data_IF_646263923529
#
_entry.id   IF_646263923529
#
_cell.length_a   1.000
_cell.length_b   1.000
_cell.length_c   1.000
_cell.angle_alpha   90.00
_cell.angle_beta   90.00
_cell.angle_gamma   90.00
#
_symmetry.space_group_name_H-M   'P 1'
#
loop_
_entity.id
_entity.type
_entity.pdbx_description
1 polymer ?
#
# COMPACT_ATOMS: atom_id res chain seq x y z
N UNK A 1 26.10 -53.24 -10.25
CA UNK A 1 26.27 -52.20 -11.08
C UNK A 1 25.52 -51.67 -11.79
N UNK A 2 24.51 -50.25 -12.29
CA UNK A 2 26.26 -49.36 -12.09
C UNK A 2 25.19 -48.07 -11.59
N UNK A 3 25.44 -47.15 -10.72
CA UNK A 3 24.78 -45.77 -10.40
C UNK A 3 24.92 -44.42 -11.50
N UNK A 4 23.72 -44.19 -12.04
CA UNK A 4 24.15 -42.41 -12.30
C UNK A 4 23.10 -41.80 -11.54
N UNK A 5 23.08 -41.20 -10.34
CA UNK A 5 23.12 -39.84 -10.26
C UNK A 5 22.90 -38.90 -11.39
N UNK A 6 21.32 -38.89 -10.96
CA UNK A 6 21.10 -36.97 -11.24
C UNK A 6 20.56 -36.27 -10.29
N UNK A 7 21.62 -36.09 -9.41
CA UNK A 7 21.56 -35.04 -8.26
C UNK A 7 20.68 -33.99 -8.51
N UNK A 8 19.22 -33.71 -8.90
CA UNK A 8 19.13 -32.59 -8.82
C UNK A 8 19.23 -31.04 -7.43
N UNK A 9 19.67 -30.23 -7.79
CA UNK A 9 20.31 -29.63 -6.97
C UNK A 9 19.25 -28.27 -6.88
N UNK A 10 18.41 -28.79 -6.51
CA UNK A 10 16.89 -27.66 -5.36
C UNK A 10 18.17 -27.55 -4.23
N UNK A 11 18.52 -26.63 -4.18
CA UNK A 11 19.19 -26.01 -2.75
C UNK A 11 17.97 -25.40 -2.16
N UNK A 12 17.45 -27.22 -1.28
CA UNK A 12 16.19 -26.43 -0.12
C UNK A 12 16.03 -25.48 0.54
N UNK A 13 15.83 -24.35 -0.17
CA UNK A 13 15.67 -23.29 0.71
C UNK A 13 14.81 -23.43 2.04
N UNK A 14 15.46 -23.64 3.19
CA UNK A 14 15.05 -23.98 4.36
C UNK A 14 13.81 -22.99 5.10
N UNK A 15 12.56 -23.92 5.07
CA UNK A 15 11.54 -22.74 5.24
C UNK A 15 11.67 -22.03 6.30
N UNK A 16 12.70 -22.61 7.21
CA UNK A 16 13.43 -21.87 8.36
C UNK A 16 13.60 -20.14 7.83
N UNK A 17 12.53 -19.49 7.82
CA UNK A 17 12.80 -17.91 7.87
C UNK A 17 12.84 -17.67 9.32
N UNK A 18 14.18 -17.00 9.29
CA UNK A 18 15.23 -17.01 10.56
C UNK A 18 14.17 -16.19 11.52
N UNK A 19 12.90 -16.99 11.89
CA UNK A 19 11.81 -16.05 12.91
C UNK A 19 12.58 -14.89 14.20
N UNK A 20 13.52 -14.91 14.51
CA UNK A 20 15.08 -14.58 14.98
C UNK A 20 14.33 -12.79 15.23
N UNK A 21 14.25 -12.09 14.32
CA UNK A 21 13.70 -10.49 14.17
C UNK A 21 12.76 -10.10 12.87
N UNK A 22 11.36 -10.46 12.98
CA UNK A 22 10.32 -9.69 12.70
C UNK A 22 10.37 -8.11 13.23
N UNK A 23 10.74 -7.33 12.39
CA UNK A 23 10.60 -6.00 13.01
C UNK A 23 10.02 -5.37 12.32
N UNK A 24 9.23 -5.81 11.68
CA UNK A 24 7.72 -5.35 11.05
C UNK A 24 6.98 -4.97 11.83
N UNK A 25 6.52 -3.85 12.24
CA UNK A 25 5.70 -2.89 12.98
C UNK A 25 4.11 -3.19 12.47
N UNK A 26 3.93 -3.46 11.17
CA UNK A 26 3.11 -3.62 10.94
C UNK A 26 2.40 -5.28 10.64
N UNK A 27 3.02 -5.99 11.04
CA UNK A 27 2.98 -7.60 11.15
C UNK A 27 1.75 -7.97 11.83
N UNK A 28 0.70 -8.71 11.74
CA UNK A 28 -0.36 -9.30 12.21
C UNK A 28 -0.37 -9.93 13.97
N UNK A 29 1.08 -10.13 14.09
CA UNK A 29 1.55 -10.48 15.33
C UNK A 29 0.91 -9.20 16.68
N UNK A 30 1.60 -7.76 15.99
CA UNK A 30 0.99 -6.88 16.50
C UNK A 30 -0.64 -6.57 17.03
N UNK A 31 -1.53 -6.73 15.69
CA UNK A 31 -3.07 -6.71 15.59
C UNK A 31 -3.67 -6.42 16.86
N UNK A 32 -3.23 -6.71 17.89
CA UNK A 32 -4.03 -6.69 19.22
C UNK A 32 -3.91 -5.11 19.34
N UNK A 33 -3.27 -4.49 19.12
CA UNK A 33 -2.96 -2.64 19.22
C UNK A 33 -3.85 -2.31 18.87
N UNK A 34 -4.66 -2.78 17.43
CA UNK A 34 -5.19 -1.77 16.54
C UNK A 34 -6.89 -2.44 15.95
N UNK A 35 -6.49 -3.83 16.27
CA UNK A 35 -7.69 -4.55 15.65
C UNK A 35 -8.75 -4.84 16.90
N UNK A 36 -8.63 -4.84 17.92
CA UNK A 36 -9.25 -5.41 19.50
C UNK A 36 -10.03 -3.83 19.52
N UNK A 37 -11.42 -3.79 19.74
CA UNK A 37 -11.92 -2.73 19.81
C UNK A 37 -12.41 -2.78 21.60
N UNK A 38 -11.42 -2.99 22.42
CA UNK A 38 -11.62 -3.05 23.64
C UNK A 38 -10.45 -2.48 24.46
N UNK A 39 -9.54 -2.00 24.30
CA UNK A 39 -8.41 -0.74 24.64
C UNK A 39 -9.53 0.02 25.44
N UNK A 40 -9.07 0.12 26.96
CA UNK A 40 -9.58 1.11 27.87
C UNK A 40 -9.12 2.80 27.34
N UNK A 41 -8.01 2.70 26.47
CA UNK A 41 -7.15 3.91 25.90
C UNK A 41 -7.28 4.04 24.79
N UNK A 42 -8.61 3.40 23.73
CA UNK A 42 -8.42 3.95 23.06
C UNK A 42 -9.21 5.31 22.84
N UNK A 43 -9.39 6.38 21.61
CA UNK A 43 -9.79 7.28 21.85
C UNK A 43 -10.54 7.46 19.97
N UNK A 44 -11.59 8.24 20.29
CA UNK A 44 -12.48 8.76 18.57
C UNK A 44 -11.50 10.49 18.29
N UNK A 45 -10.75 10.36 17.31
CA UNK A 45 -10.22 11.52 17.03
C UNK A 45 -10.80 12.36 15.86
N UNK A 46 -11.29 11.51 15.23
CA UNK A 46 -12.31 12.24 13.92
C UNK A 46 -13.92 11.46 14.22
N UNK A 47 -14.20 12.28 14.00
CA UNK A 47 -15.94 11.94 13.56
C UNK A 47 -16.65 12.96 12.33
N UNK A 48 -17.02 12.19 11.41
CA UNK A 48 -17.51 13.00 10.09
C UNK A 48 -19.24 12.21 9.69
N UNK A 49 -19.71 12.51 8.97
CA UNK A 49 -20.57 12.46 8.08
C UNK A 49 -20.31 12.13 6.81
N UNK A 50 -20.28 11.02 6.19
CA UNK A 50 -19.95 11.39 4.47
C UNK A 50 -21.83 11.36 4.27
N UNK A 51 -21.10 11.85 2.90
CA UNK A 51 -22.43 12.20 1.58
C UNK A 51 -21.97 11.04 0.03
N UNK A 52 -20.89 10.35 0.10
CA UNK A 52 -20.46 9.34 -0.83
C UNK A 52 -20.80 8.01 -0.45
N UNK A 53 -21.50 7.25 0.09
CA UNK A 53 -21.99 6.13 0.62
C UNK A 53 -21.21 5.37 2.12
N UNK A 54 -20.34 6.34 2.39
CA UNK A 54 -19.64 5.17 3.89
C UNK A 54 -20.55 6.17 4.76
N UNK A 55 -21.57 6.72 5.13
CA UNK A 55 -22.52 6.80 6.44
C UNK A 55 -21.64 8.07 7.19
N UNK A 56 -21.17 7.06 8.13
CA UNK A 56 -20.67 7.78 9.23
C UNK A 56 -19.07 7.34 9.29
N UNK A 57 -18.04 8.55 9.15
CA UNK A 57 -16.07 7.60 8.62
C UNK A 57 -15.96 8.96 10.23
N UNK A 58 -14.87 7.80 11.03
CA UNK A 58 -14.45 7.98 12.09
C UNK A 58 -13.06 7.13 11.83
N UNK A 59 -12.49 7.92 13.18
CA UNK A 59 -11.02 7.58 13.42
C UNK A 59 -10.55 7.00 14.46
N UNK A 60 -10.16 6.10 15.00
CA UNK A 60 -10.16 5.55 16.12
C UNK A 60 -8.21 5.88 17.00
N UNK A 61 -7.83 6.17 17.71
CA UNK A 61 -6.45 6.39 18.17
C UNK A 61 -6.47 5.04 18.86
N UNK A 62 -5.11 4.45 19.16
CA UNK A 62 -5.01 3.57 19.53
C UNK A 62 -3.35 3.85 20.27
N UNK A 63 -2.84 2.91 21.25
CA UNK A 63 -1.59 3.28 21.78
C UNK A 63 -0.43 2.17 20.90
N UNK A 64 0.24 2.76 20.60
CA UNK A 64 1.52 1.79 19.61
C UNK A 64 2.38 1.92 20.37
N UNK A 65 3.36 0.07 20.78
CA UNK A 65 4.26 -0.22 21.72
C UNK A 65 5.52 0.26 21.20
N UNK A 66 5.58 0.67 19.60
CA UNK A 66 6.51 0.72 19.23
C UNK A 66 6.59 2.14 18.47
N UNK A 67 7.86 2.86 17.71
CA UNK A 67 9.62 2.37 18.96
C UNK A 67 9.24 2.45 19.86
N UNK A 68 10.28 1.56 21.21
CA UNK A 68 9.99 2.14 22.48
C UNK A 68 10.69 3.71 23.01
N UNK A 69 10.28 4.19 24.01
CA UNK A 69 10.78 5.12 24.45
C UNK A 69 11.88 5.31 24.57
N UNK A 70 12.42 4.31 24.71
CA UNK A 70 14.43 4.62 24.74
C UNK A 70 14.59 5.08 23.53
N UNK A 71 14.04 4.62 22.42
CA UNK A 71 14.19 4.91 21.18
C UNK A 71 14.36 6.22 20.48
N UNK A 72 12.84 6.95 21.28
CA UNK A 72 12.93 8.49 21.03
C UNK A 72 13.47 9.19 20.64
N UNK A 73 14.48 9.67 21.27
CA UNK A 73 15.79 10.10 21.43
C UNK A 73 16.12 10.18 19.61
N UNK A 74 16.59 9.49 19.14
CA UNK A 74 17.11 8.89 17.91
C UNK A 74 16.38 9.22 16.90
N UNK A 75 14.87 9.76 16.72
CA UNK A 75 14.30 10.21 16.32
C UNK A 75 13.99 11.68 16.53
N UNK A 76 13.89 12.18 17.64
CA UNK A 76 13.85 13.87 17.45
C UNK A 76 15.53 14.17 17.04
N UNK A 77 15.96 13.29 17.46
CA UNK A 77 17.50 13.94 16.49
C UNK A 77 17.78 14.04 15.25
N UNK A 78 17.24 12.85 14.82
CA UNK A 78 16.85 12.68 13.13
C UNK A 78 15.76 13.72 12.46
N UNK A 79 14.91 14.91 12.81
CA UNK A 79 13.71 15.27 12.87
C UNK A 79 15.06 16.63 13.44
N UNK A 80 15.52 16.92 14.62
CA UNK A 80 16.79 18.02 14.64
C UNK A 80 17.57 18.46 13.35
N UNK A 81 18.06 16.74 12.79
CA UNK A 81 19.35 17.04 11.86
C UNK A 81 18.70 17.55 10.46
N UNK A 82 17.53 17.32 10.24
CA UNK A 82 16.42 17.47 9.03
C UNK A 82 15.95 19.04 9.18
N UNK A 83 15.68 19.19 10.19
CA UNK A 83 15.27 21.23 10.38
C UNK A 83 16.72 21.95 10.15
N UNK A 84 17.26 21.44 11.23
CA UNK A 84 18.82 21.78 10.28
C UNK A 84 19.73 22.07 9.23
N UNK A 85 19.20 20.85 8.29
CA UNK A 85 19.60 20.96 6.78
C UNK A 85 19.06 21.68 6.08
N UNK A 86 17.62 22.27 5.94
CA UNK A 86 16.44 22.59 5.75
C UNK A 86 16.95 24.16 5.52
N UNK A 87 16.62 24.47 7.18
CA UNK A 87 16.58 25.83 7.35
C UNK A 87 18.41 25.96 8.61
N UNK A 88 19.49 26.13 7.47
CA UNK A 88 21.00 26.60 8.24
C UNK A 88 20.69 27.84 8.92
N UNK A 89 21.28 28.54 10.20
CA UNK A 89 21.28 29.50 10.90
C UNK A 89 20.22 29.74 11.58
N UNK A 90 19.19 29.30 12.17
CA UNK A 90 18.37 29.14 12.86
C UNK A 90 18.87 29.28 14.15
N UNK A 91 18.71 30.04 15.23
CA UNK A 91 19.48 29.99 16.37
C UNK A 91 18.20 29.58 17.47
N UNK A 92 17.31 29.08 17.15
CA UNK A 92 16.36 28.61 18.25
C UNK A 92 15.50 27.04 17.24
N UNK A 93 15.98 26.92 16.09
CA UNK A 93 15.44 25.91 15.23
C UNK A 93 14.34 24.99 15.46
N UNK A 94 13.26 24.81 15.94
CA UNK A 94 12.43 24.15 15.76
C UNK A 94 12.33 22.82 16.78
N UNK A 95 13.12 22.59 17.68
CA UNK A 95 13.52 21.02 18.40
C UNK A 95 12.31 20.48 18.24
N UNK A 96 12.04 19.35 18.07
CA UNK A 96 10.52 18.54 18.21
C UNK A 96 10.95 17.64 18.72
N UNK A 97 10.01 17.74 19.53
CA UNK A 97 9.97 16.34 20.86
C UNK A 97 8.33 15.17 20.56
N UNK A 98 9.33 14.28 20.63
CA UNK A 98 7.74 12.81 20.73
C UNK A 98 7.43 12.69 21.77
N UNK A 99 5.86 12.68 21.30
CA UNK A 99 4.85 12.57 22.17
C UNK A 99 4.51 11.36 22.30
N UNK A 100 4.38 10.57 21.23
CA UNK A 100 4.54 9.06 21.18
C UNK A 100 4.13 8.59 19.72
N UNK A 101 3.53 7.51 19.69
CA UNK A 101 3.23 6.69 18.97
C UNK A 101 1.68 6.17 18.55
N UNK A 102 0.99 5.99 17.64
CA UNK A 102 -0.09 5.28 17.76
C UNK A 102 -0.52 5.17 16.59
N UNK A 103 -1.77 3.79 16.75
CA UNK A 103 -2.29 3.27 15.79
C UNK A 103 -3.22 4.19 15.36
N UNK A 104 -3.78 4.29 13.81
CA UNK A 104 -4.75 4.65 13.57
C UNK A 104 -5.93 4.12 13.02
N UNK A 105 -6.92 3.51 13.15
CA UNK A 105 -7.93 2.57 12.45
C UNK A 105 -8.73 4.06 11.90
N UNK A 106 -8.97 4.13 10.37
CA UNK A 106 -9.98 4.81 10.00
C UNK A 106 -11.18 3.93 9.70
N UNK A 107 -12.78 4.13 10.42
CA UNK A 107 -13.48 3.34 9.71
C UNK A 107 -14.38 3.95 8.89
N UNK A 108 -14.71 3.28 7.81
CA UNK A 108 -15.69 4.13 7.08
C UNK A 108 -17.41 4.19 7.30
N UNK A 109 -17.65 2.58 8.17
CA UNK A 109 -19.03 2.32 8.62
C UNK A 109 -18.82 1.53 9.89
N UNK A 110 -19.36 1.16 10.20
CA UNK A 110 -19.99 0.61 11.12
C UNK A 110 -19.45 -1.18 11.12
N UNK A 111 -19.32 -1.44 9.86
CA UNK A 111 -19.48 -2.91 8.94
C UNK A 111 -18.07 -3.39 7.92
N UNK A 112 -18.05 -2.10 7.37
CA UNK A 112 -16.99 -2.26 5.88
C UNK A 112 -15.59 -2.32 6.77
N UNK A 113 -14.69 -3.60 5.67
CA UNK A 113 -13.53 -2.94 6.72
C UNK A 113 -12.57 -1.67 6.75
N UNK A 114 -11.62 -1.77 7.80
CA UNK A 114 -11.26 -0.44 8.36
C UNK A 114 -9.78 -0.51 7.47
N UNK A 115 -9.08 1.30 7.39
CA UNK A 115 -7.57 1.13 7.00
C UNK A 115 -7.21 1.62 8.23
N UNK A 116 -5.93 1.34 8.49
CA UNK A 116 -5.40 1.55 9.27
C UNK A 116 -3.40 1.96 9.01
N UNK A 117 -3.20 2.82 9.86
CA UNK A 117 -1.72 3.28 9.83
C UNK A 117 -1.39 3.40 11.15
N UNK A 118 -0.34 3.30 10.88
CA UNK A 118 1.03 4.20 12.09
C UNK A 118 1.44 5.61 12.07
N UNK A 119 1.23 6.55 13.51
CA UNK A 119 1.62 7.84 13.28
C UNK A 119 2.36 8.15 14.24
N UNK A 120 3.39 8.89 14.24
CA UNK A 120 4.62 9.85 14.79
C UNK A 120 3.55 11.03 15.10
N UNK A 121 3.63 11.13 16.81
CA UNK A 121 3.26 12.69 17.44
C UNK A 121 4.36 13.43 17.67
N UNK A 122 4.51 14.43 17.40
CA UNK A 122 5.62 14.99 17.90
C UNK A 122 5.40 16.58 17.85
N UNK A 123 6.16 17.21 19.34
CA UNK A 123 5.21 18.78 19.19
C UNK A 123 6.79 19.50 19.33
N UNK A 124 6.34 20.74 18.91
CA UNK A 124 7.69 21.82 18.99
C UNK A 124 8.07 22.27 20.17
N UNK A 125 8.99 22.50 20.91
CA UNK A 125 9.49 23.01 21.70
C UNK A 125 9.17 24.34 21.82
N UNK A 126 9.08 24.94 23.25
CA UNK A 126 8.83 26.12 23.66
C UNK A 126 7.23 26.66 22.80
N UNK A 127 6.27 25.72 22.22
CA UNK A 127 4.92 25.92 22.32
C UNK A 127 4.40 25.70 23.09
N UNK A 128 3.09 26.36 23.44
CA UNK A 128 2.38 25.71 25.09
C UNK A 128 1.74 24.38 24.64
N UNK A 129 1.46 24.19 25.94
CA UNK A 129 0.50 23.01 25.82
C UNK A 129 -0.93 22.97 25.11
N UNK A 130 -1.12 24.04 23.99
CA UNK A 130 -2.14 23.79 23.11
C UNK A 130 -2.21 22.42 22.13
N UNK A 131 -3.15 21.97 21.75
CA UNK A 131 -3.48 20.99 21.00
C UNK A 131 -3.07 21.11 19.47
N UNK A 132 -3.20 22.51 18.96
CA UNK A 132 -2.53 22.83 18.43
C UNK A 132 -1.00 23.25 17.78
N UNK A 133 -0.27 22.46 18.93
CA UNK A 133 1.56 22.64 18.51
C UNK A 133 2.30 21.14 18.40
N UNK A 134 0.96 20.31 18.14
CA UNK A 134 1.29 18.65 17.78
C UNK A 134 0.74 18.43 16.23
N UNK A 135 2.71 18.23 15.97
CA UNK A 135 2.33 18.04 14.19
C UNK A 135 2.50 16.07 14.33
N UNK A 136 1.47 15.53 13.39
CA UNK A 136 1.64 13.81 12.79
C UNK A 136 2.32 13.71 11.70
N UNK A 137 3.07 12.43 12.01
CA UNK A 137 3.69 11.86 10.77
C UNK A 137 3.31 10.46 10.46
N UNK A 138 2.82 10.13 9.56
CA UNK A 138 2.43 8.62 9.31
C UNK A 138 3.68 7.91 8.88
N UNK A 139 3.88 6.87 9.32
CA UNK A 139 4.92 6.01 9.24
C UNK A 139 4.76 4.79 7.88
N UNK A 140 5.55 5.41 6.68
CA UNK A 140 5.58 4.73 5.79
C UNK A 140 5.40 3.25 5.43
N UNK A 141 6.47 2.42 6.40
CA UNK A 141 6.31 0.71 6.06
C UNK A 141 5.41 -0.04 7.23
N UNK A 142 4.60 0.38 7.38
CA UNK A 142 3.47 -0.38 7.95
C UNK A 142 2.46 -0.75 6.83
N UNK A 143 1.30 -2.07 7.33
CA UNK A 143 0.55 -2.58 6.60
C UNK A 143 0.15 -2.75 5.65
N UNK A 144 0.60 -2.27 4.33
CA UNK A 144 0.54 -2.39 3.09
C UNK A 144 1.23 -3.34 2.16
N UNK A 145 1.54 -4.38 2.96
CA UNK A 145 2.92 -4.96 2.57
C UNK A 145 2.51 -5.95 1.68
N UNK A 146 1.06 -6.94 1.53
CA UNK A 146 1.01 -7.85 0.06
C UNK A 146 1.01 -7.26 -0.78
N UNK A 147 -0.09 -6.40 -1.28
CA UNK A 147 -0.05 -6.40 -2.79
C UNK A 147 1.22 -5.29 -3.10
N UNK A 148 1.92 -4.69 -2.19
CA UNK A 148 3.36 -3.74 -2.61
C UNK A 148 4.15 -5.13 -3.17
N UNK A 149 4.07 -6.01 -2.30
CA UNK A 149 5.32 -6.85 -2.23
C UNK A 149 4.89 -7.54 -3.51
N UNK A 150 3.76 -8.08 -4.19
CA UNK A 150 3.50 -8.77 -5.09
C UNK A 150 3.49 -7.80 -6.79
N UNK A 151 2.83 -6.46 -6.39
CA UNK A 151 3.05 -5.63 -7.54
C UNK A 151 4.75 -5.32 -7.69
N UNK A 152 5.52 -5.04 -6.82
CA UNK A 152 6.93 -4.58 -7.15
C UNK A 152 7.75 -5.87 -7.57
N UNK A 153 7.13 -6.84 -7.22
CA UNK A 153 7.79 -8.17 -7.54
C UNK A 153 7.63 -8.39 -8.98
N UNK A 154 6.20 -8.36 -9.36
CA UNK A 154 5.97 -8.48 -10.47
C UNK A 154 6.72 -7.36 -11.57
N UNK A 155 6.53 -6.32 -11.28
CA UNK A 155 7.09 -5.05 -11.68
C UNK A 155 8.53 -5.32 -12.11
N UNK A 156 9.68 -5.90 -11.26
CA UNK A 156 10.85 -6.25 -11.02
C UNK A 156 11.56 -7.26 -11.92
N UNK A 157 10.30 -8.23 -12.43
CA UNK A 157 10.32 -9.79 -13.34
C UNK A 157 10.33 -8.77 -14.78
N UNK A 158 9.34 -7.97 -15.17
CA UNK A 158 8.87 -7.15 -16.47
C UNK A 158 10.26 -6.12 -16.54
N UNK A 159 10.71 -5.35 -15.75
CA UNK A 159 11.82 -4.52 -16.32
C UNK A 159 12.70 -4.08 -14.91
N UNK A 160 13.28 -5.52 -14.89
CA UNK A 160 13.95 -5.34 -13.53
C UNK A 160 15.13 -4.26 -13.41
N UNK A 161 15.26 -3.36 -14.72
CA UNK A 161 16.39 -1.79 -14.88
C UNK A 161 15.64 -0.47 -14.52
N UNK A 162 14.23 -0.57 -14.98
CA UNK A 162 13.41 0.49 -14.60
C UNK A 162 13.04 0.37 -13.25
N UNK A 163 12.80 -0.68 -12.69
CA UNK A 163 12.67 -0.72 -11.14
C UNK A 163 13.70 -0.69 -10.65
N UNK A 164 14.64 -0.48 -10.72
CA UNK A 164 16.33 -0.68 -9.82
C UNK A 164 16.30 1.35 -10.01
N UNK A 165 16.04 2.16 -11.28
CA UNK A 165 16.59 2.93 -11.46
C UNK A 165 15.37 4.23 -10.74
N UNK A 166 14.42 3.56 -10.59
CA UNK A 166 13.04 4.51 -10.40
C UNK A 166 13.85 4.20 -8.55
N UNK A 167 14.09 3.04 -7.95
CA UNK A 167 14.29 2.98 -6.57
C UNK A 167 15.48 4.40 -6.05
N UNK A 168 16.32 3.80 -7.09
CA UNK A 168 17.63 4.66 -6.87
C UNK A 168 17.10 6.49 -7.50
N UNK A 169 15.87 6.80 -7.67
CA UNK A 169 15.59 8.06 -8.37
C UNK A 169 16.36 8.68 -9.69
N UNK A 170 16.98 7.60 -10.41
CA UNK A 170 17.35 8.16 -12.00
C UNK A 170 16.16 7.91 -12.91
N UNK A 171 15.16 7.63 -12.82
CA UNK A 171 14.09 7.42 -13.85
C UNK A 171 12.72 7.33 -12.90
N UNK A 172 11.51 8.25 -13.84
CA UNK A 172 10.54 8.03 -13.01
C UNK A 172 9.65 6.81 -13.35
N UNK A 173 8.94 6.11 -12.18
CA UNK A 173 7.68 5.14 -11.98
C UNK A 173 6.70 6.11 -11.78
N UNK A 174 5.67 6.11 -13.10
CA UNK A 174 4.04 6.33 -12.57
C UNK A 174 3.27 5.46 -11.89
N UNK A 175 3.04 6.01 -10.67
CA UNK A 175 1.76 5.03 -10.06
C UNK A 175 0.42 6.04 -9.87
N UNK A 176 -0.56 5.11 -10.09
CA UNK A 176 -1.97 5.35 -9.79
C UNK A 176 -2.24 4.72 -8.78
N UNK A 177 -3.22 4.71 -7.58
CA UNK A 177 -3.33 4.01 -6.63
C UNK A 177 -4.78 4.73 -6.52
N UNK A 178 -5.94 3.97 -6.89
CA UNK A 178 -7.75 4.24 -6.55
C UNK A 178 -7.90 3.30 -5.64
N UNK A 179 -8.55 4.48 -4.85
CA UNK A 179 -8.87 4.19 -3.30
C UNK A 179 -7.65 4.82 -2.42
N UNK A 180 -7.73 5.50 -1.49
CA UNK A 180 -6.74 6.78 -0.70
C UNK A 180 -6.69 5.52 1.05
N UNK A 181 -8.15 5.55 1.41
CA UNK A 181 -8.10 5.50 2.96
C UNK A 181 -7.57 6.12 3.48
N UNK A 182 -6.68 5.74 4.52
CA UNK A 182 -5.42 6.15 5.38
C UNK A 182 -4.29 6.43 4.52
N UNK A 183 -3.96 6.29 3.18
CA UNK A 183 -2.68 6.42 2.41
C UNK A 183 -1.47 6.16 2.48
N UNK A 184 -1.52 4.43 3.02
CA UNK A 184 -0.36 3.55 3.36
C UNK A 184 0.05 3.37 1.98
N UNK A 185 -0.44 3.20 1.51
CA UNK A 185 0.20 2.47 -0.35
C UNK A 185 0.80 3.75 -1.18
N UNK A 186 -0.16 4.83 -1.54
CA UNK A 186 0.52 5.84 -1.71
C UNK A 186 2.18 6.56 -1.13
N UNK A 187 2.12 6.45 0.39
CA UNK A 187 2.87 6.67 1.28
C UNK A 187 4.25 5.99 1.19
N UNK A 188 3.98 4.80 0.96
CA UNK A 188 4.38 3.76 0.41
C UNK A 188 5.84 3.86 -0.08
N UNK A 189 5.24 4.22 -1.33
CA UNK A 189 5.51 4.37 -2.91
C UNK A 189 6.62 6.01 -3.11
N UNK A 190 6.04 6.84 -2.63
CA UNK A 190 6.60 7.99 -2.74
C UNK A 190 7.60 7.64 -1.80
N UNK A 191 7.77 7.51 -0.38
CA UNK A 191 8.91 7.54 0.34
C UNK A 191 10.20 6.05 0.20
N UNK A 192 9.91 5.52 -0.82
CA UNK A 192 10.82 4.02 -0.76
C UNK A 192 11.55 4.39 -1.97
N UNK A 193 10.57 5.06 -3.23
CA UNK A 193 10.73 4.72 -4.13
C UNK A 193 11.15 6.10 -4.71
N UNK A 194 12.27 6.78 -4.87
CA UNK A 194 12.62 8.16 -4.84
C UNK A 194 12.16 8.73 -6.21
N UNK A 195 11.87 7.58 -7.29
CA UNK A 195 11.48 8.18 -8.78
C UNK A 195 9.71 8.00 -9.00
N UNK A 196 9.50 7.80 -8.02
CA UNK A 196 8.14 7.62 -7.74
C UNK A 196 7.45 8.60 -8.11
N UNK A 197 6.20 9.03 -8.81
CA UNK A 197 5.19 9.70 -8.50
C UNK A 197 3.70 9.19 -9.00
N UNK A 198 3.42 9.56 -7.89
CA UNK A 198 2.29 8.68 -7.30
C UNK A 198 0.63 9.89 -7.16
N UNK A 199 -0.31 9.15 -8.48
CA UNK A 199 -1.39 9.61 -8.13
C UNK A 199 -2.66 8.89 -7.25
N UNK A 200 -2.97 9.78 -6.39
CA UNK A 200 -3.73 8.97 -6.11
C UNK A 200 -5.18 9.49 -6.11
N UNK A 201 -6.35 8.09 -5.96
CA UNK A 201 -7.91 8.69 -6.18
C UNK A 201 -8.47 8.70 -5.20
N UNK A 202 -9.24 9.49 -4.73
CA UNK A 202 -10.39 9.23 -3.76
C UNK A 202 -11.56 9.68 -3.94
N UNK A 203 -12.85 9.45 -3.86
CA UNK A 203 -13.97 9.68 -4.13
C UNK A 203 -14.71 10.57 -2.67
N UNK A 204 -14.13 9.97 -1.62
CA UNK A 204 -15.11 10.45 -0.43
C UNK A 204 -14.19 11.82 0.39
N UNK A 205 -14.15 12.84 -0.17
CA UNK A 205 -13.45 13.88 0.63
C UNK A 205 -14.00 14.11 2.09
N UNK A 206 -14.42 13.45 2.91
CA UNK A 206 -14.36 12.86 4.81
C UNK A 206 -12.86 12.23 4.74
N UNK A 207 -13.13 10.96 3.85
CA UNK A 207 -11.99 10.25 3.62
C UNK A 207 -10.85 10.59 4.00
N UNK A 208 -10.60 11.90 2.74
CA UNK A 208 -9.47 13.02 2.56
C UNK A 208 -9.14 13.65 3.89
N UNK A 209 -10.13 13.69 4.64
CA UNK A 209 -10.10 14.89 5.64
C UNK A 209 -9.64 14.00 6.55
N UNK A 210 -10.17 12.58 7.12
CA UNK A 210 -9.59 11.80 7.70
C UNK A 210 -8.55 11.24 7.82
N UNK A 211 -7.74 11.21 6.95
CA UNK A 211 -6.32 10.76 6.51
C UNK A 211 -5.09 12.31 6.90
N UNK A 212 -5.73 12.91 6.24
CA UNK A 212 -4.72 14.52 6.51
C UNK A 212 -4.77 14.76 7.66
N UNK A 213 -6.27 15.21 8.15
CA UNK A 213 -5.79 15.38 9.79
C UNK A 213 -5.56 14.87 10.74
N UNK A 214 -5.97 13.65 10.37
CA UNK A 214 -5.64 13.07 12.25
C UNK A 214 -4.33 11.25 11.54
N UNK A 215 -4.46 11.23 10.59
CA UNK A 215 -3.50 9.94 10.41
C UNK A 215 -2.47 10.24 9.83
N UNK A 216 -2.22 11.65 9.69
CA UNK A 216 -0.98 11.62 9.39
C UNK A 216 0.14 12.06 7.92
N UNK A 217 -1.08 11.66 7.07
CA UNK A 217 -1.15 12.02 5.35
C UNK A 217 -0.30 13.50 4.94
N UNK A 218 0.57 13.46 4.50
CA UNK A 218 0.81 14.86 4.22
C UNK A 218 -0.63 15.83 3.43
N UNK A 219 -0.48 17.25 4.13
CA UNK A 219 -1.98 17.68 3.77
C UNK A 219 -1.76 18.28 2.29
N UNK A 220 -0.38 18.53 2.35
CA UNK A 220 0.08 19.44 1.02
C UNK A 220 -0.12 18.80 -0.04
N UNK A 221 -0.19 17.79 -0.37
CA UNK A 221 -0.38 16.67 -1.49
C UNK A 221 -1.99 17.03 -2.42
N UNK A 222 -2.81 17.24 -1.16
CA UNK A 222 -4.25 17.34 -1.73
C UNK A 222 -4.20 18.39 -2.96
N UNK A 223 -4.63 17.83 -3.63
CA UNK A 223 -4.78 18.71 -5.42
C UNK A 223 -6.14 19.00 -5.80
N UNK A 224 -6.15 20.54 -6.29
CA UNK A 224 -7.56 21.14 -6.64
C UNK A 224 -7.90 20.26 -8.24
N UNK A 225 -8.70 20.41 -8.61
CA UNK A 225 -9.68 20.49 -9.32
C UNK A 225 -8.51 20.39 -11.00
N UNK A 226 -7.77 21.50 -10.87
CA UNK A 226 -6.74 21.94 -12.04
C UNK A 226 -5.56 21.12 -11.79
N UNK A 227 -5.16 20.12 -11.58
CA UNK A 227 -4.20 19.14 -11.15
C UNK A 227 -2.92 19.67 -10.70
N UNK A 228 -3.22 21.11 -9.53
CA UNK A 228 -2.18 21.64 -8.76
C UNK A 228 -2.47 21.69 -7.41
N UNK A 229 -0.97 21.16 -6.34
CA UNK A 229 -1.32 21.40 -5.27
C UNK A 229 -2.75 22.44 -4.56
N UNK A 230 -3.08 22.11 -3.96
CA UNK A 230 -3.96 23.12 -3.01
C UNK A 230 -3.38 24.49 -2.47
N UNK A 231 -1.95 23.73 -1.72
CA UNK A 231 -0.92 25.23 -1.37
C UNK A 231 -0.12 24.79 -2.37
N UNK A 232 -0.07 26.05 -2.59
CA UNK A 232 1.37 26.80 -3.52
C UNK A 232 3.02 26.91 -2.79
N UNK A 233 3.18 26.34 -1.66
CA UNK A 233 4.29 26.23 -1.03
C UNK A 233 3.84 25.52 0.03
N UNK A 234 4.44 24.11 0.00
CA UNK A 234 4.21 23.42 1.29
C UNK A 234 5.42 24.30 2.90
N UNK A 235 4.20 23.98 3.89
CA UNK A 235 4.50 24.34 5.24
C UNK A 235 6.36 24.30 5.59
N UNK A 236 7.37 24.87 6.11
CA UNK A 236 8.35 24.53 6.49
C UNK A 236 8.60 23.27 7.11
N UNK A 237 7.35 23.23 8.14
CA UNK A 237 7.12 21.21 9.18
C UNK A 237 7.15 20.18 7.95
N UNK A 238 6.20 20.81 6.26
CA UNK A 238 6.28 19.28 5.61
C UNK A 238 7.44 19.36 5.23
N UNK A 239 8.29 20.15 4.76
CA UNK A 239 9.87 19.85 4.45
C UNK A 239 10.49 18.97 5.41
N UNK A 240 10.91 19.16 6.52
CA UNK A 240 10.72 18.59 7.82
C UNK A 240 10.37 17.17 8.02
N UNK A 241 8.90 17.01 7.78
CA UNK A 241 8.60 15.43 7.96
C UNK A 241 9.08 14.87 6.75
N UNK A 242 8.87 15.31 5.57
CA UNK A 242 8.93 14.73 4.63
C UNK A 242 9.57 14.54 3.44
N UNK A 243 10.71 15.39 3.34
CA UNK A 243 11.99 15.72 2.13
C UNK A 243 11.79 15.99 1.28
N UNK A 244 10.26 16.57 0.45
CA UNK A 244 10.37 16.38 -0.92
C UNK A 244 9.16 15.09 -1.46
N UNK A 245 9.32 14.51 0.23
CA UNK A 245 8.45 12.97 -0.56
C UNK A 245 6.83 13.58 -1.21
N UNK A 246 6.39 14.88 -0.04
CA UNK A 246 5.06 15.29 -0.40
C UNK A 246 4.70 15.82 -1.60
N UNK A 247 5.77 16.20 -2.22
CA UNK A 247 5.89 16.89 -3.56
C UNK A 247 5.85 15.81 -4.95
N UNK A 248 5.91 14.70 -4.49
CA UNK A 248 6.03 13.30 -5.76
C UNK A 248 4.37 12.79 -5.77
N UNK A 249 3.59 13.66 -4.38
CA UNK A 249 2.10 12.64 -3.99
C UNK A 249 0.81 13.43 -4.73
N UNK A 250 0.20 13.08 -5.58
CA UNK A 250 -1.05 14.18 -5.81
C UNK A 250 -2.29 13.55 -5.31
N UNK A 251 -2.99 14.09 -4.17
CA UNK A 251 -4.08 13.63 -3.96
C UNK A 251 -5.53 14.03 -4.45
N UNK A 252 -6.30 13.27 -5.36
CA UNK A 252 -7.22 13.73 -6.03
C UNK A 252 -8.90 13.38 -4.98
N UNK A 253 -9.62 14.51 -5.15
CA UNK A 253 -10.83 14.30 -4.60
C UNK A 253 -11.71 14.36 -5.80
N UNK A 254 -11.61 12.85 -6.60
CA UNK A 254 -12.46 12.22 -7.45
C UNK A 254 -12.85 11.16 -7.57
N UNK A 255 -14.08 11.13 -8.46
CA UNK A 255 -14.26 9.21 -8.85
C UNK A 255 -13.35 9.09 -9.63
N UNK A 256 -12.79 7.64 -9.60
CA UNK A 256 -11.76 6.97 -10.54
C UNK A 256 -12.26 6.99 -11.86
N UNK A 257 -13.20 6.51 -12.59
CA UNK A 257 -13.78 6.59 -14.03
C UNK A 257 -13.61 8.00 -14.37
N UNK A 258 -14.11 8.92 -13.79
CA UNK A 258 -14.14 10.29 -13.98
C UNK A 258 -12.47 10.27 -14.29
N UNK A 259 -11.78 10.45 -12.77
CA UNK A 259 -10.41 10.61 -13.33
C UNK A 259 -9.52 9.90 -14.47
N UNK A 260 -9.72 8.96 -14.17
CA UNK A 260 -9.25 8.01 -15.43
C UNK A 260 -9.09 8.53 -16.98
N UNK A 261 -10.70 8.33 -17.16
CA UNK A 261 -11.29 9.17 -18.29
C UNK A 261 -10.51 10.31 -18.86
N UNK A 262 -10.15 11.50 -18.23
CA UNK A 262 -9.89 12.88 -18.21
C UNK A 262 -8.03 12.90 -18.05
N UNK A 263 -7.64 11.62 -17.63
CA UNK A 263 -6.37 11.76 -17.45
C UNK A 263 -5.43 11.32 -18.63
N UNK A 264 -4.77 12.06 -18.95
CA UNK A 264 -3.55 11.54 -20.32
C UNK A 264 -2.40 10.80 -19.96
N UNK A 265 -2.06 10.78 -18.73
CA UNK A 265 -0.85 10.01 -18.32
C UNK A 265 -1.30 8.51 -18.54
N UNK A 266 0.28 7.73 -18.36
CA UNK A 266 0.48 7.07 -18.52
C UNK A 266 1.28 6.28 -17.34
N UNK A 267 0.77 4.63 -16.78
CA UNK A 267 1.00 4.83 -15.36
C UNK A 267 1.80 3.06 -15.42
N UNK A 268 2.91 2.95 -15.36
CA UNK A 268 4.15 1.79 -15.12
C UNK A 268 3.41 0.77 -14.19
N UNK A 269 2.61 1.48 -13.26
CA UNK A 269 1.88 0.14 -11.93
C UNK A 269 0.80 1.36 -11.53
N UNK A 270 -0.50 0.55 -11.30
CA UNK A 270 -1.55 0.72 -10.98
C UNK A 270 -1.98 -0.01 -9.35
N UNK A 271 -2.49 0.57 -8.70
CA UNK A 271 -3.06 -0.14 -7.13
C UNK A 271 -3.85 0.14 -7.11
N UNK A 272 -5.53 -0.65 -6.81
CA UNK A 272 -6.91 -0.47 -6.68
C UNK A 272 -7.76 -1.35 -5.24
N UNK A 273 -7.39 -0.42 -4.21
CA UNK A 273 -7.98 -0.69 -3.39
C UNK A 273 -9.18 0.23 -2.90
N UNK A 274 -10.42 -0.08 -3.30
CA UNK A 274 -11.77 0.77 -3.37
C UNK A 274 -12.64 0.09 -3.52
N UNK A 275 -13.81 0.26 -2.34
CA UNK A 275 -14.79 -0.44 -1.99
C UNK A 275 -16.09 0.69 -1.95
N UNK A 276 -17.26 -0.13 -2.10
CA UNK A 276 -18.59 1.11 -2.00
C UNK A 276 -18.91 0.84 -0.15
N UNK A 277 -19.49 1.85 0.21
CA UNK A 277 -20.11 1.79 1.67
C UNK A 277 -20.81 0.26 2.18
N UNK A 278 -20.81 -0.50 1.27
CA UNK A 278 -21.30 -1.94 1.73
C UNK A 278 -20.22 -2.74 1.28
N UNK A 279 -19.04 -2.59 1.60
CA UNK A 279 -17.79 -3.15 1.38
C UNK A 279 -17.91 -4.27 -0.09
N UNK A 280 -18.40 -3.82 -1.23
CA UNK A 280 -18.72 -4.01 -1.88
C UNK A 280 -17.22 -3.91 -3.43
N UNK A 281 -16.63 -4.51 -4.09
CA UNK A 281 -16.21 -4.02 -5.15
C UNK A 281 -16.77 -3.87 -6.44
N UNK A 282 -17.01 -2.11 -6.55
CA UNK A 282 -18.09 -1.89 -7.25
C UNK A 282 -18.10 -1.77 -8.89
N UNK A 283 -19.19 -2.39 -9.40
CA UNK A 283 -19.12 -3.09 -10.48
C UNK A 283 -19.00 -1.77 -11.95
N UNK A 284 -18.56 -0.79 -11.14
CA UNK A 284 -18.13 -0.05 -12.93
C UNK A 284 -16.66 0.03 -12.77
N UNK A 285 -15.99 -0.58 -11.92
CA UNK A 285 -14.58 -0.84 -11.63
C UNK A 285 -13.81 -2.34 -12.43
N UNK A 286 -14.88 -2.81 -13.08
CA UNK A 286 -14.56 -4.13 -12.80
C UNK A 286 -15.21 -4.69 -14.59
N UNK A 287 -16.64 -4.34 -14.42
CA UNK A 287 -17.43 -4.77 -15.74
C UNK A 287 -16.64 -4.59 -17.15
N UNK A 288 -16.52 -5.50 -17.69
CA UNK A 288 -15.20 -5.52 -19.44
C UNK A 288 -16.23 -4.30 -20.13
N UNK A 289 -17.47 -3.57 -20.06
CA UNK A 289 -17.98 -2.86 -20.58
C UNK A 289 -17.91 -1.25 -20.20
N UNK A 290 -17.55 -1.39 -18.88
CA UNK A 290 -17.12 -0.10 -18.49
C UNK A 290 -16.44 0.98 -19.13
N UNK A 291 -16.70 1.87 -19.12
CA UNK A 291 -15.70 3.17 -19.22
C UNK A 291 -14.22 3.13 -18.83
N UNK A 292 -14.53 3.08 -17.51
CA UNK A 292 -13.31 2.71 -16.53
C UNK A 292 -11.94 1.62 -16.91
N UNK A 293 -13.03 0.47 -17.03
CA UNK A 293 -11.89 -0.61 -17.23
C UNK A 293 -11.42 -0.58 -18.99
N UNK A 294 -12.09 0.05 -19.92
CA UNK A 294 -11.65 0.45 -21.05
C UNK A 294 -10.47 1.30 -21.16
N UNK A 295 -10.61 2.53 -20.13
CA UNK A 295 -9.39 3.46 -19.90
C UNK A 295 -8.74 3.17 -19.15
N UNK A 296 -9.16 2.38 -18.45
CA UNK A 296 -7.61 1.70 -17.18
C UNK A 296 -6.88 0.98 -18.48
N UNK A 297 -6.89 0.73 -19.02
CA UNK A 297 -6.15 -0.71 -20.48
C UNK A 297 -5.61 0.53 -21.18
N UNK A 298 -6.52 1.57 -21.39
CA UNK A 298 -5.43 2.73 -22.48
C UNK A 298 -4.51 3.44 -21.85
N UNK A 299 -4.68 3.50 -20.32
CA UNK A 299 -3.63 4.36 -19.25
C UNK A 299 -2.39 3.70 -19.04
N UNK A 300 -2.35 2.39 -19.07
CA UNK A 300 -1.93 1.10 -18.68
C UNK A 300 -0.58 1.25 -19.40
N UNK A 301 0.95 1.06 -19.15
CA UNK A 301 2.31 1.58 -19.81
C UNK A 301 2.06 0.14 -21.21
N UNK A 302 2.20 0.19 -22.43
CA UNK A 302 2.08 -0.90 -23.16
C UNK A 302 2.95 -2.25 -23.01
N UNK A 303 4.13 -2.10 -22.67
CA UNK A 303 4.89 -3.13 -22.51
C UNK A 303 5.15 -4.02 -21.18
N UNK A 304 5.48 -3.07 -19.80
CA UNK A 304 5.55 -3.47 -18.45
C UNK A 304 4.24 -3.24 -17.55
N UNK A 305 3.13 -2.36 -18.15
CA UNK A 305 2.10 -1.94 -17.40
C UNK A 305 1.09 -3.12 -16.56
N UNK A 306 1.75 -2.89 -14.94
CA UNK A 306 0.57 -3.56 -14.12
C UNK A 306 -0.46 -3.24 -13.37
N UNK A 307 -1.43 -4.37 -13.15
CA UNK A 307 -2.17 -3.47 -12.51
C UNK A 307 -2.75 -4.46 -11.34
N UNK A 308 -2.75 -4.07 -9.95
CA UNK A 308 -2.99 -4.86 -8.75
C UNK A 308 -4.16 -4.62 -8.01
N UNK A 309 -5.28 -5.27 -7.89
CA UNK A 309 -6.49 -5.08 -6.95
C UNK A 309 -6.34 -6.10 -5.80
N UNK A 310 -7.08 -4.92 -4.60
CA UNK A 310 -7.04 -5.81 -3.33
C UNK A 310 -8.78 -5.94 -3.89
N UNK A 311 -8.79 -7.59 -3.24
CA UNK A 311 -10.22 -8.39 -3.98
C UNK A 311 -10.47 -8.97 -2.28
N UNK A 312 -11.57 -8.47 -1.62
CA UNK A 312 -12.39 -9.42 -0.69
C UNK A 312 -12.83 -10.49 -1.03
N UNK A 313 -12.31 -11.85 -0.48
CA UNK A 313 -12.78 -13.25 -0.24
C UNK A 313 -14.28 -12.97 -0.19
N UNK A 314 -14.63 -13.44 -1.03
CA UNK A 314 -16.49 -13.77 -1.19
C UNK A 314 -16.77 -15.00 -0.78
N UNK A 315 -16.03 -16.10 -0.13
CA UNK A 315 -16.18 -17.31 -0.04
C UNK A 315 -16.42 -17.45 1.81
N UNK A 316 -17.30 -17.93 2.28
CA UNK A 316 -17.72 -18.41 3.19
C UNK A 316 -16.90 -19.64 3.98
N UNK A 317 -16.33 -19.38 4.74
CA UNK A 317 -15.26 -20.37 5.66
C UNK A 317 -16.06 -20.46 6.92
N UNK A 318 -16.69 -21.42 7.07
CA UNK A 318 -16.82 -22.07 8.28
C UNK A 318 -15.87 -22.15 9.51
N UNK A 319 -16.20 -21.41 10.43
CA UNK A 319 -14.81 -20.88 11.06
C UNK A 319 -15.51 -21.30 12.69
N UNK A 320 -16.60 -22.24 12.44
CA UNK A 320 -16.85 -22.63 13.98
C UNK A 320 -15.74 -23.96 15.02
N UNK A 321 -14.72 -24.36 14.14
CA UNK A 321 -14.12 -25.30 14.26
C UNK A 321 -12.60 -24.58 15.23
N UNK A 322 -12.93 -24.48 16.63
CA UNK A 322 -11.98 -23.93 17.17
C UNK A 322 -10.19 -24.68 17.47
N UNK A 323 -9.89 -24.93 15.92
CA UNK A 323 -8.48 -24.94 15.59
C UNK A 323 -8.64 -23.97 14.30
N UNK A 324 -8.09 -22.75 14.01
CA UNK A 324 -7.67 -21.96 13.12
C UNK A 324 -6.41 -22.48 12.62
N UNK A 325 -6.92 -23.23 11.55
CA UNK A 325 -5.49 -24.07 10.56
C UNK A 325 -4.90 -22.87 10.00
N UNK A 326 -3.90 -22.95 9.78
CA UNK A 326 -2.84 -22.25 8.86
C UNK A 326 -3.29 -22.17 7.49
N UNK A 327 -4.56 -21.50 7.66
CA UNK A 327 -5.28 -21.55 5.95
C UNK A 327 -4.04 -21.00 5.14
N UNK A 328 -3.46 -21.49 3.99
CA UNK A 328 -2.55 -20.90 3.16
C UNK A 328 -3.08 -20.91 2.03
N UNK A 329 -4.50 -21.10 1.74
CA UNK A 329 -5.36 -21.26 0.94
C UNK A 329 -6.56 -20.63 0.45
N UNK A 330 -7.14 -19.31 0.20
CA UNK A 330 -7.96 -18.97 0.64
C UNK A 330 -9.15 -19.00 -1.00
N UNK A 331 -10.09 -20.22 -1.35
CA UNK A 331 -10.62 -20.60 -2.54
C UNK A 331 -11.40 -19.38 -2.97
N UNK A 332 -11.35 -19.02 -4.52
CA UNK A 332 -12.07 -18.11 -4.96
C UNK A 332 -12.96 -17.85 -4.92
N UNK A 333 -14.25 -17.45 -4.85
CA UNK A 333 -15.57 -17.54 -5.26
C UNK A 333 -15.69 -17.08 -6.80
N UNK A 334 -17.22 -16.74 -6.80
CA UNK A 334 -17.71 -16.44 -8.61
C UNK A 334 -17.72 -15.03 -8.46
N UNK A 335 -17.46 -14.36 -7.78
CA UNK A 335 -17.19 -13.02 -7.73
C UNK A 335 -15.90 -12.47 -8.02
N UNK A 336 -15.07 -12.81 -7.41
CA UNK A 336 -13.53 -12.54 -7.65
C UNK A 336 -13.09 -13.18 -8.93
N UNK A 337 -13.27 -14.53 -9.00
CA UNK A 337 -13.08 -14.76 -10.61
C UNK A 337 -13.56 -14.23 -12.04
N UNK A 338 -15.12 -13.71 -11.89
CA UNK A 338 -15.31 -13.04 -12.31
C UNK A 338 -14.53 -11.61 -12.82
N UNK A 339 -14.55 -10.65 -11.32
CA UNK A 339 -13.70 -10.06 -11.63
C UNK A 339 -11.98 -10.14 -12.15
N UNK A 340 -11.54 -11.03 -12.16
CA UNK A 340 -10.56 -11.78 -12.62
C UNK A 340 -10.32 -11.60 -13.73
N UNK A 341 -11.22 -12.71 -14.27
CA UNK A 341 -11.38 -12.62 -15.98
C UNK A 341 -11.11 -11.53 -16.65
N UNK A 342 -12.22 -10.20 -16.59
CA UNK A 342 -12.65 -9.71 -16.70
C UNK A 342 -11.40 -8.31 -17.27
N UNK A 343 -10.38 -8.21 -15.45
CA UNK A 343 -9.29 -7.40 -16.00
C UNK A 343 -7.86 -8.43 -17.10
N UNK A 344 -8.10 -9.77 -17.05
CA UNK A 344 -7.13 -10.55 -18.02
C UNK A 344 -7.75 -10.09 -19.56
N UNK A 345 -9.34 -10.16 -19.90
CA UNK A 345 -9.90 -10.26 -20.60
C UNK A 345 -9.41 -8.72 -21.11
N UNK A 346 -9.69 -7.49 -20.78
CA UNK A 346 -9.49 -6.04 -21.38
C UNK A 346 -8.42 -5.95 -21.54
N UNK A 347 -7.50 -6.23 -19.91
CA UNK A 347 -5.97 -5.43 -20.07
C UNK A 347 -5.21 -5.87 -21.04
N UNK A 348 -5.23 -7.23 -21.27
CA UNK A 348 -4.55 -7.85 -22.33
C UNK A 348 -5.14 -8.38 -23.47
N UNK A 349 -6.25 -7.25 -23.84
CA UNK A 349 -6.96 -7.57 -25.28
C UNK A 349 -5.96 -7.13 -26.43
N UNK A 350 -5.19 -8.41 -27.37
CA UNK A 350 -4.46 -7.98 -28.36
C UNK A 350 -3.18 -8.18 -28.44
N UNK A 351 -2.63 -8.55 -26.69
CA UNK A 351 -1.52 -8.75 -26.61
C UNK A 351 -0.76 -9.43 -25.78
N UNK A 352 0.15 -9.89 -25.48
CA UNK A 352 0.79 -10.54 -24.45
C UNK A 352 0.56 -10.03 -22.77
N UNK A 353 0.31 -10.50 -21.92
CA UNK A 353 0.44 -10.54 -20.30
C UNK A 353 -0.02 -11.93 -19.58
N UNK A 354 0.39 -11.87 -18.49
CA UNK A 354 -0.49 -12.73 -17.50
C UNK A 354 -1.01 -12.14 -16.76
N UNK A 355 -2.13 -12.75 -15.90
CA UNK A 355 -2.54 -12.55 -14.77
C UNK A 355 -2.91 -13.95 -13.58
N UNK A 356 -2.44 -13.60 -12.67
CA UNK A 356 -2.67 -14.07 -11.56
C UNK A 356 -2.93 -13.70 -10.42
N UNK A 357 -3.30 -14.55 -9.34
CA UNK A 357 -3.99 -14.83 -7.82
C UNK A 357 -2.81 -14.58 -6.72
N UNK A 358 -2.91 -13.88 -5.48
CA UNK A 358 -2.52 -14.30 -4.68
C UNK A 358 -3.22 -14.04 -3.48
N UNK A 359 -3.44 -15.02 -2.28
CA UNK A 359 -4.27 -15.11 -1.22
C UNK A 359 -3.67 -14.54 -0.18
N UNK A 360 -4.39 -13.42 0.69
CA UNK A 360 -3.90 -13.14 1.96
C UNK A 360 -4.84 -13.34 2.96
N UNK A 361 -4.39 -14.83 3.74
CA UNK A 361 -5.54 -15.07 4.47
C UNK A 361 -5.56 -14.22 5.51
N UNK A 362 -4.99 -13.96 6.60
CA UNK A 362 -5.27 -12.97 7.70
C UNK A 362 -6.18 -11.76 7.69
N UNK A 363 -6.56 -11.79 6.14
CA UNK A 363 -7.15 -10.04 6.49
C UNK A 363 -8.70 -10.47 4.92
N UNK A 364 -8.24 -11.97 4.89
CA UNK A 364 -9.30 -12.63 4.29
C UNK A 364 -9.37 -11.95 2.78
N UNK A 365 -8.19 -11.23 2.25
CA UNK A 365 -8.25 -10.98 0.29
C UNK A 365 -7.36 -11.82 0.20
N UNK A 366 -7.78 -11.44 -1.46
CA UNK A 366 -6.91 -11.73 -2.51
C UNK A 366 -6.10 -10.60 -3.15
N UNK A 367 -5.03 -10.38 -3.99
CA UNK A 367 -4.59 -9.98 -4.53
C UNK A 367 -3.94 -9.83 -5.74
N UNK A 368 -5.26 -9.52 -6.87
CA UNK A 368 -5.44 -9.53 -8.07
C UNK A 368 -4.03 -8.69 -8.84
N UNK A 369 -3.12 -9.57 -9.67
CA UNK A 369 -2.44 -8.81 -10.61
C UNK A 369 -2.62 -9.14 -12.04
N UNK A 370 -2.68 -8.44 -12.94
CA UNK A 370 -2.30 -8.47 -13.93
C UNK A 370 -1.36 -7.61 -14.98
N UNK A 371 -0.83 -8.55 -15.51
CA UNK A 371 0.84 -7.25 -15.83
C UNK A 371 1.05 -7.81 -17.50
N UNK A 372 1.18 -7.03 -18.34
CA UNK A 372 1.50 -7.24 -19.58
C UNK A 372 3.16 -7.44 -20.07
N UNK A 373 3.94 -7.29 -19.29
CA UNK A 373 5.45 -7.62 -19.24
C UNK A 373 5.80 -9.04 -18.80
N UNK A 374 4.93 -9.92 -18.64
CA UNK A 374 4.60 -11.21 -18.17
C UNK A 374 4.37 -11.85 -19.18
N UNK A 375 5.23 -13.11 -19.78
CA UNK A 375 4.54 -13.94 -20.86
C UNK A 375 3.72 -14.80 -20.04
N UNK A 376 2.46 -14.70 -21.10
CA UNK A 376 1.89 -16.04 -20.88
C UNK A 376 2.22 -17.31 -21.05
N UNK A 377 2.49 -18.21 -19.91
CA UNK A 377 2.75 -19.25 -19.45
C UNK A 377 1.98 -20.44 -20.08
N UNK A 378 2.53 -21.56 -20.94
CA UNK A 378 1.82 -22.70 -21.63
C UNK A 378 0.99 -24.15 -20.45
N UNK A 379 2.21 -24.04 -19.59
CA UNK A 379 2.05 -25.10 -18.86
C UNK A 379 2.55 -24.93 -17.25
N UNK A 380 2.57 -25.76 -16.32
CA UNK A 380 2.56 -26.10 -15.20
C UNK A 380 4.37 -26.00 -15.19
N UNK A 381 5.03 -25.91 -15.89
CA UNK A 381 6.42 -25.50 -15.63
C UNK A 381 6.87 -24.17 -16.16
N UNK A 382 6.21 -23.73 -17.10
CA UNK A 382 6.34 -22.23 -16.92
C UNK A 382 5.57 -21.01 -16.05
N UNK A 383 4.63 -22.02 -15.26
CA UNK A 383 4.30 -21.39 -13.86
C UNK A 383 4.85 -21.02 -12.70
N UNK A 384 5.45 -22.39 -12.47
CA UNK A 384 6.98 -22.12 -12.02
C UNK A 384 7.74 -21.85 -11.91
N UNK A 385 8.29 -21.15 -13.44
CA UNK A 385 9.41 -20.32 -13.44
C UNK A 385 8.77 -19.23 -13.46
N UNK A 386 7.67 -18.48 -13.63
CA UNK A 386 7.11 -17.56 -13.49
C UNK A 386 7.47 -16.92 -11.77
N UNK A 387 6.82 -18.06 -10.92
CA UNK A 387 6.64 -17.80 -9.28
C UNK A 387 8.60 -17.59 -9.06
N UNK A 388 9.12 -18.40 -9.41
CA UNK A 388 10.76 -18.74 -9.16
C UNK A 388 11.37 -16.92 -9.22
N UNK A 389 10.69 -16.45 -10.42
CA UNK A 389 11.18 -15.12 -11.30
C UNK A 389 11.00 -13.93 -9.98
N UNK A 390 9.12 -14.32 -9.68
CA UNK A 390 9.08 -13.24 -8.83
C UNK A 390 9.43 -13.40 -7.50
N UNK A 391 9.54 -14.31 -6.82
CA UNK A 391 10.33 -14.62 -5.98
C UNK A 391 11.77 -13.56 -5.90
N UNK A 392 12.35 -14.47 -6.79
CA UNK A 392 14.24 -13.96 -7.17
C UNK A 392 14.26 -12.78 -7.28
N UNK A 393 13.70 -11.48 -8.03
CA UNK A 393 13.06 -10.26 -8.18
C UNK A 393 12.14 -9.86 -6.88
N UNK A 394 11.43 -10.36 -6.46
CA UNK A 394 10.82 -10.10 -5.16
C UNK A 394 11.97 -9.48 -3.98
N UNK A 395 13.08 -10.48 -4.05
CA UNK A 395 14.07 -10.34 -2.61
C UNK A 395 14.80 -9.35 -3.53
N UNK A 396 15.41 -9.28 -4.43
CA UNK A 396 16.20 -8.14 -5.32
C UNK A 396 15.61 -7.04 -4.69
N UNK A 397 14.49 -6.68 -5.02
CA UNK A 397 13.67 -5.23 -4.02
C UNK A 397 14.12 -5.24 -3.20
N UNK A 398 13.57 -6.01 -2.33
CA UNK A 398 13.76 -5.75 -0.91
C UNK A 398 15.00 -5.55 -0.36
N UNK A 399 15.78 -6.14 -0.90
CA UNK A 399 17.49 -5.73 -0.55
C UNK A 399 17.14 -4.68 -1.02
N UNK A 400 17.21 -3.57 -2.42
CA UNK A 400 17.43 -2.25 -2.96
C UNK A 400 16.95 -1.50 -1.83
N UNK A 401 15.58 -1.91 -1.53
CA UNK A 401 14.79 -0.91 -0.34
C UNK A 401 15.31 -1.13 0.78
N UNK A 402 15.76 -1.79 1.22
CA UNK A 402 16.62 -1.95 3.12
C UNK A 402 14.71 -2.52 3.59
N UNK A 403 14.26 -2.91 3.23
CA UNK A 403 12.92 -3.42 3.80
C UNK A 403 13.12 -4.52 5.18
N UNK A 404 12.63 -4.04 6.36
CA UNK A 404 12.57 -4.54 7.39
C UNK A 404 11.85 -6.06 7.40
N UNK A 405 11.12 -6.38 6.47
CA UNK A 405 10.05 -7.61 6.26
C UNK A 405 10.24 -8.56 5.10
N UNK A 406 9.91 -9.64 4.62
CA UNK A 406 10.50 -10.27 3.44
C UNK A 406 9.35 -10.22 2.47
N UNK A 407 9.26 -10.16 1.43
CA UNK A 407 8.27 -10.14 0.14
C UNK A 407 8.04 -10.94 -0.31
N UNK A 408 8.68 -12.39 0.51
CA UNK A 408 9.02 -14.35 0.00
C UNK A 408 7.55 -14.17 0.42
N UNK A 409 6.91 -13.98 1.56
CA UNK A 409 5.81 -14.31 2.56
C UNK A 409 4.71 -14.17 1.79
N UNK A 410 4.70 -12.82 0.98
CA UNK A 410 3.57 -12.52 0.49
C UNK A 410 3.46 -13.21 -1.13
N UNK A 411 4.53 -13.22 -2.03
CA UNK A 411 4.45 -13.93 -3.54
C UNK A 411 4.63 -15.32 -3.35
N UNK A 412 4.75 -15.64 -2.50
CA UNK A 412 4.78 -17.33 -2.22
C UNK A 412 3.45 -18.11 -1.98
N UNK A 413 2.95 -17.59 -1.44
CA UNK A 413 1.88 -18.46 -0.62
C UNK A 413 0.05 -18.11 -1.65
N UNK A 414 -0.03 -18.92 -2.02
CA UNK A 414 -1.30 -19.74 -2.51
C UNK A 414 -1.23 -18.99 -3.90
N UNK A 415 -0.08 -18.60 -4.42
CA UNK A 415 0.02 -18.09 -6.11
C UNK A 415 -1.32 -19.81 -7.23
N UNK A 416 -1.60 -18.19 -7.10
CA UNK A 416 -2.86 -19.59 -8.80
C UNK A 416 -3.02 -18.78 -10.42
N UNK A 417 -2.51 -18.72 -11.27
CA UNK A 417 -2.73 -18.45 -12.76
C UNK A 417 -4.23 -17.72 -12.88
N UNK A 418 -4.58 -17.26 -13.65
CA UNK A 418 -5.69 -17.11 -14.22
C UNK A 418 -5.57 -17.25 -15.57
N UNK A 419 -6.77 -17.83 -16.04
CA UNK A 419 -6.55 -18.66 -17.53
C UNK A 419 -6.86 -17.53 -18.42
#
# INVERSE_FOLDING_TARGET
MLRSNLKSSLRRFSTAINRRHIEDEGNWLYSSEWWVANSTSSRTVFRQNSRHGNGVVSVISHPCSKPDRLNWGKTEKWLEQRHHDIFPGSKNGGKLRVCGYEWRTLHFNDFTRESTVKVLLARREGEGDEAASVCLMQQPRCLAVPMISVGLATMASCNYELMKNAILGKQNLNVLCIGHGGGSIPLFLASEIKGAVVHTVEIDPVVVSASTQTMGFPASTVTSPNGKHTHEKPEPLDEVLWKGTHERMLLFSSDAEKFILESTNVYDIIFIDAYDGEDIFPRKLWDPDSPFLQALGNRLHPDHGTVVVNLHADVELDVDAADVPQISFLPMGKHVSQVGEAYVDVLLEGGSGFGYNVPVPWVYNTSLVVSRGLERPKDSVEWNMILISLISKGLEVEKLLNMPFSFLQYVKTGFTPLD
#
